data_IF_575218156449
#
_entry.id   IF_575218156449
#
_cell.length_a   1.000
_cell.length_b   1.000
_cell.length_c   1.000
_cell.angle_alpha   90.00
_cell.angle_beta   90.00
_cell.angle_gamma   90.00
#
_symmetry.space_group_name_H-M   'P 1'
#
loop_
_entity.id
_entity.type
_entity.pdbx_description
1 polymer ?
#
# COMPACT_ATOMS: atom_id res chain seq x y z
N UNK A 1 -16.79 18.28 -3.69
CA UNK A 1 -16.01 18.06 -2.79
C UNK A 1 -15.20 17.33 -3.11
N UNK A 2 -14.08 17.15 -3.22
CA UNK A 2 -12.93 16.19 -3.51
C UNK A 2 -12.76 15.55 -2.55
N UNK A 3 -13.09 14.02 -2.47
CA UNK A 3 -12.92 13.30 -1.33
C UNK A 3 -11.28 12.88 -1.10
N UNK A 4 -10.73 13.74 0.31
CA UNK A 4 -9.65 13.37 0.50
C UNK A 4 -9.14 11.84 0.65
N UNK A 5 -8.35 11.67 -0.41
CA UNK A 5 -8.18 10.52 -0.47
C UNK A 5 -7.21 10.17 1.12
N UNK A 6 -6.94 8.83 1.42
CA UNK A 6 -5.63 8.49 2.35
C UNK A 6 -4.40 8.83 1.57
N UNK A 7 -3.87 9.94 2.31
CA UNK A 7 -2.56 10.02 1.70
C UNK A 7 -1.19 9.66 1.81
N UNK A 8 -0.52 9.11 1.55
CA UNK A 8 0.87 8.56 2.33
C UNK A 8 1.78 9.56 2.72
N UNK A 9 2.12 8.58 4.33
CA UNK A 9 2.76 9.51 5.02
C UNK A 9 4.15 9.60 4.43
N UNK A 10 4.98 8.84 3.69
CA UNK A 10 6.41 9.25 3.40
C UNK A 10 6.89 10.01 2.58
N UNK A 11 5.62 9.88 1.52
CA UNK A 11 5.90 11.09 -0.07
C UNK A 11 5.01 12.16 0.38
N UNK A 12 3.94 12.33 1.01
CA UNK A 12 3.23 13.21 0.81
C UNK A 12 1.72 13.14 0.15
N UNK A 13 1.20 15.06 -0.05
CA UNK A 13 0.44 14.80 -0.91
C UNK A 13 0.08 13.91 -1.62
N UNK A 14 0.80 13.66 -2.78
CA UNK A 14 1.46 12.95 -4.24
C UNK A 14 0.68 11.53 -4.04
N UNK A 15 1.40 10.47 -2.99
CA UNK A 15 1.03 9.64 -3.12
C UNK A 15 -0.87 9.14 -2.73
N UNK A 16 -1.25 8.58 -4.05
CA UNK A 16 -2.50 7.69 -3.75
C UNK A 16 -2.30 6.19 -3.21
N UNK A 17 -2.61 5.86 -1.76
CA UNK A 17 -2.38 4.84 -1.11
C UNK A 17 -3.70 3.84 -1.84
N UNK A 18 -3.70 2.56 -2.54
CA UNK A 18 -4.48 1.57 -2.40
C UNK A 18 -4.35 0.20 -2.31
N UNK A 19 -5.55 -0.10 -2.05
CA UNK A 19 -5.53 -1.86 -1.63
C UNK A 19 -4.81 -2.50 -2.31
N UNK A 20 -3.85 -3.43 -2.54
CA UNK A 20 -3.51 -4.55 -3.39
C UNK A 20 -3.20 -5.87 -2.64
N UNK A 21 -3.52 -7.05 -3.50
CA UNK A 21 -3.01 -8.15 -3.02
C UNK A 21 -1.49 -9.17 -3.62
N UNK A 22 -1.01 -9.45 -3.07
CA UNK A 22 -0.27 -9.93 -3.82
C UNK A 22 -0.87 -11.58 -4.09
N UNK A 23 -0.92 -11.27 -5.45
CA UNK A 23 -1.37 -13.10 -6.15
C UNK A 23 -1.14 -14.35 -5.83
N UNK A 24 0.25 -14.37 -5.53
CA UNK A 24 0.92 -15.68 -5.07
C UNK A 24 0.58 -16.37 -3.83
N UNK A 25 0.33 -15.36 -2.45
CA UNK A 25 -0.16 -15.57 -1.22
C UNK A 25 -1.42 -15.40 -0.74
N UNK A 26 -1.98 -14.60 -1.62
CA UNK A 26 -3.14 -13.72 -1.41
C UNK A 26 -3.61 -12.76 0.10
N UNK A 27 -2.44 -12.54 0.03
CA UNK A 27 -1.80 -11.67 1.16
C UNK A 27 -2.63 -10.20 0.52
N UNK A 28 -3.56 -9.49 1.98
CA UNK A 28 -3.97 -7.82 1.26
C UNK A 28 -2.78 -7.18 2.01
N UNK A 29 -2.46 -6.20 1.28
CA UNK A 29 -1.68 -5.15 1.62
C UNK A 29 -1.75 -3.51 1.40
N UNK A 30 -1.66 -2.84 1.74
CA UNK A 30 -1.69 -0.96 1.18
C UNK A 30 -0.53 -0.76 0.64
N UNK A 31 -0.47 -0.41 -1.02
CA UNK A 31 0.89 0.37 -1.46
C UNK A 31 0.53 1.69 -2.16
N UNK A 32 1.58 2.27 -2.06
CA UNK A 32 1.64 3.65 -2.79
C UNK A 32 2.05 3.76 -4.19
N UNK A 33 1.62 4.27 -4.88
CA UNK A 33 1.96 4.17 -6.14
C UNK A 33 3.20 4.83 -6.29
N UNK A 34 3.52 5.98 -5.82
CA UNK A 34 4.68 6.90 -6.24
C UNK A 34 5.95 6.80 -5.89
N UNK A 35 6.14 6.03 -4.42
CA UNK A 35 7.01 5.75 -3.72
C UNK A 35 7.42 4.21 -2.88
N UNK A 36 6.71 3.39 -3.59
CA UNK A 36 7.31 1.89 -3.76
C UNK A 36 6.90 1.27 -2.50
N UNK A 37 5.92 2.09 -1.54
CA UNK A 37 6.15 1.47 0.18
C UNK A 37 4.66 0.74 0.29
N UNK A 38 5.06 0.10 0.92
CA UNK A 38 3.77 -0.67 1.56
C UNK A 38 3.75 -1.28 2.97
N UNK A 39 2.02 -1.34 3.36
CA UNK A 39 1.91 -1.67 4.50
C UNK A 39 1.41 -3.04 4.75
N UNK A 40 1.90 -4.26 5.15
CA UNK A 40 1.59 -5.60 5.41
C UNK A 40 0.17 -5.44 6.15
N UNK A 41 -0.74 -4.59 6.69
CA UNK A 41 -1.86 -5.12 7.58
C UNK A 41 -2.75 -3.70 6.99
N UNK A 42 -3.75 -3.78 6.09
CA UNK A 42 -4.48 -2.92 5.36
C UNK A 42 -6.08 -2.50 6.92
N UNK A 43 -5.65 -3.14 7.76
CA UNK A 43 -6.69 -2.53 8.84
C UNK A 43 -5.86 -2.68 10.04
N UNK A 44 -4.79 -1.95 9.87
CA UNK A 44 -3.56 -1.07 11.00
C UNK A 44 -3.62 0.31 10.34
N UNK A 45 -3.82 1.41 10.76
CA UNK A 45 -3.33 3.20 10.36
C UNK A 45 -1.76 2.62 10.15
N UNK A 46 -2.16 3.62 8.72
CA UNK A 46 -1.21 3.92 7.75
C UNK A 46 0.33 4.52 9.03
N UNK A 47 1.28 4.08 9.21
CA UNK A 47 2.52 4.66 9.91
C UNK A 47 3.91 4.21 8.78
N UNK A 48 4.42 5.33 9.10
CA UNK A 48 5.45 5.45 7.82
C UNK A 48 6.39 4.53 8.95
N UNK A 49 6.81 3.91 9.89
CA UNK A 49 7.69 3.31 10.78
C UNK A 49 7.50 2.14 10.45
N UNK A 50 6.13 1.46 10.10
CA UNK A 50 5.52 0.16 9.06
C UNK A 50 6.07 -0.19 7.70
N UNK A 51 6.02 1.39 7.07
CA UNK A 51 6.82 0.90 6.00
C UNK A 51 7.61 0.12 5.07
N UNK A 52 6.85 -0.81 4.57
CA UNK A 52 8.40 -1.61 3.54
C UNK A 52 8.20 -1.17 2.03
N UNK A 53 9.46 -1.82 1.32
CA UNK A 53 9.48 -1.40 0.28
C UNK A 53 8.74 -2.59 -0.55
N UNK A 54 8.19 -2.49 -1.81
CA UNK A 54 7.43 -3.18 -2.14
C UNK A 54 8.53 -4.54 -3.08
N UNK A 55 9.54 -4.15 -3.50
CA UNK A 55 10.32 -4.78 -3.98
C UNK A 55 11.11 -5.63 -3.10
N UNK A 56 11.24 -5.26 -1.33
CA UNK A 56 12.31 -5.81 -0.60
C UNK A 56 10.95 -7.16 0.21
N UNK A 57 9.60 -6.86 0.07
CA UNK A 57 8.74 -7.61 0.70
C UNK A 57 8.50 -8.58 0.10
N UNK A 58 8.39 -8.33 -1.32
CA UNK A 58 7.56 -9.86 -2.39
C UNK A 58 9.50 -10.26 -2.29
N UNK A 59 10.63 -9.95 -2.51
CA UNK A 59 11.69 -11.27 -2.76
C UNK A 59 11.83 -11.51 -0.69
N UNK A 60 11.78 -11.04 0.37
CA UNK A 60 11.63 -11.52 1.31
C UNK A 60 10.09 -12.75 1.45
N UNK A 61 9.33 -12.60 0.89
CA UNK A 61 8.38 -13.63 0.30
C UNK A 61 8.60 -14.78 -0.65
N UNK A 62 10.20 -14.90 -1.20
CA UNK A 62 10.27 -15.82 -2.60
C UNK A 62 9.47 -15.86 -3.59
N UNK A 63 8.83 -14.15 -3.84
CA UNK A 63 7.92 -13.51 -4.96
C UNK A 63 8.81 -13.22 -5.61
N UNK A 64 8.47 -12.70 -7.11
CA UNK A 64 9.33 -11.30 -7.76
C UNK A 64 9.04 -10.54 -7.45
N UNK A 65 10.01 -9.53 -7.38
CA UNK A 65 9.94 -7.89 -7.38
C UNK A 65 9.11 -7.03 -8.33
N UNK A 66 8.30 -7.70 -8.89
CA UNK A 66 7.52 -6.87 -9.96
C UNK A 66 5.94 -6.91 -9.53
N UNK A 67 5.69 -5.53 -9.93
CA UNK A 67 4.11 -4.93 -9.53
C UNK A 67 2.96 -5.69 -10.45
N UNK A 68 3.50 -6.70 -10.94
CA UNK A 68 2.59 -7.47 -11.88
C UNK A 68 2.24 -8.74 -10.71
N UNK A 69 3.38 -9.43 -9.97
CA UNK A 69 2.77 -9.87 -8.64
C UNK A 69 1.85 -9.68 -7.82
N UNK A 70 1.45 -8.12 -7.65
CA UNK A 70 0.07 -7.32 -7.10
C UNK A 70 -0.99 -7.23 -7.97
N UNK A 71 -2.54 -7.42 -7.01
CA UNK A 71 -3.39 -7.31 -7.67
C UNK A 71 -3.73 -5.99 -7.03
N UNK A 72 -3.93 -4.71 -7.52
CA UNK A 72 -4.33 -3.65 -7.71
C UNK A 72 -5.68 -3.43 -7.28
N UNK A 73 -6.34 -2.79 -6.27
CA UNK A 73 -7.80 -2.53 -5.98
C UNK A 73 -7.98 -1.63 -5.55
N UNK A 74 -9.12 -0.81 -5.04
CA UNK A 74 -9.94 0.35 -4.76
C UNK A 74 -8.78 1.38 -3.51
N UNK A 75 -8.79 2.05 -4.01
CA UNK A 75 -8.11 3.73 -3.18
C UNK A 75 -8.56 3.28 -1.36
N UNK A 76 -7.40 3.70 -0.70
CA UNK A 76 -8.37 3.63 0.57
C UNK A 76 -8.61 5.00 1.01
N UNK A 77 -9.76 4.90 1.34
CA UNK A 77 -10.38 5.90 1.90
C UNK A 77 -9.80 6.73 2.65
N UNK A 78 -10.17 7.92 2.71
CA UNK A 78 -9.53 8.74 4.21
C UNK A 78 -9.98 8.05 6.23
N UNK A 79 -9.22 8.26 6.39
CA UNK A 79 -9.40 8.40 7.81
C UNK A 79 -11.09 9.09 8.08
N UNK A 80 -11.95 8.35 8.24
CA UNK A 80 -13.20 8.44 8.97
C UNK A 80 -13.09 9.87 10.07
N UNK A 81 -13.04 11.35 9.70
CA UNK A 81 -13.02 12.18 10.79
C UNK A 81 -14.12 12.08 11.99
N UNK A 82 -13.89 11.89 12.90
CA UNK A 82 -14.40 11.60 14.11
C UNK A 82 -15.24 13.32 14.42
#
# INVERSE_FOLDING_TARGET
>A
MKAKSMECPTCGEYGDLLHATVKKTGQAVIVCTECDLLWMHPQQDIDPARALDVASFLEQAGIEPDWQELQLGARVPPPATA
#
